data_IF_407705127635
#
_entry.id   IF_407705127635
#
_cell.length_a   1.000
_cell.length_b   1.000
_cell.length_c   1.000
_cell.angle_alpha   90.00
_cell.angle_beta   90.00
_cell.angle_gamma   90.00
#
_symmetry.space_group_name_H-M   'P 1'
#
loop_
_entity.id
_entity.type
_entity.pdbx_description
1 polymer ?
#
# COMPACT_ATOMS: atom_id res chain seq x y z
N UNK A 1 -6.45 -7.87 -44.56
CA UNK A 1 -5.54 -7.50 -43.63
C UNK A 1 -6.27 -7.98 -42.01
N UNK A 2 -5.68 -9.50 -41.27
CA UNK A 2 -6.20 -9.25 -40.47
C UNK A 2 -5.36 -8.93 -39.72
N UNK A 3 -5.95 -8.61 -38.21
CA UNK A 3 -5.36 -8.29 -36.98
C UNK A 3 -5.19 -9.00 -35.89
N UNK A 4 -3.95 -9.46 -36.15
CA UNK A 4 -2.92 -10.03 -35.12
C UNK A 4 -3.30 -9.69 -33.78
N UNK A 5 -4.84 -10.31 -33.01
CA UNK A 5 -4.57 -9.98 -31.70
C UNK A 5 -3.88 -11.16 -31.11
N UNK A 6 -2.47 -10.30 -31.00
CA UNK A 6 -1.66 -10.89 -29.55
C UNK A 6 -2.02 -10.83 -28.43
N UNK A 7 -2.21 -12.31 -27.51
CA UNK A 7 -2.33 -11.77 -26.17
C UNK A 7 -1.32 -11.57 -25.26
N UNK A 8 -1.33 -10.45 -24.77
CA UNK A 8 -0.13 -10.23 -23.80
C UNK A 8 -0.81 -11.20 -22.74
N UNK A 9 0.35 -11.80 -22.75
CA UNK A 9 1.02 -12.39 -21.60
C UNK A 9 1.35 -11.48 -20.71
N UNK A 10 0.06 -10.93 -19.76
CA UNK A 10 0.55 -10.79 -18.59
C UNK A 10 1.01 -11.95 -17.71
N UNK A 11 2.36 -11.64 -17.54
CA UNK A 11 3.47 -12.59 -16.83
C UNK A 11 2.90 -11.92 -15.52
N UNK A 12 2.07 -13.20 -14.62
CA UNK A 12 1.81 -13.30 -13.51
C UNK A 12 3.43 -13.38 -12.73
N UNK A 13 3.85 -12.57 -12.05
CA UNK A 13 5.33 -12.18 -11.52
C UNK A 13 4.56 -12.29 -9.74
N UNK A 14 3.85 -13.22 -9.59
CA UNK A 14 3.17 -13.39 -8.22
C UNK A 14 4.75 -13.68 -7.61
N UNK A 15 5.52 -12.74 -7.03
CA UNK A 15 6.34 -12.49 -5.90
C UNK A 15 6.14 -10.86 -5.72
N UNK A 16 4.91 -11.29 -4.49
CA UNK A 16 5.00 -10.27 -3.99
C UNK A 16 6.25 -9.79 -3.05
N UNK A 17 6.90 -8.88 -3.38
CA UNK A 17 8.37 -8.31 -2.44
C UNK A 17 7.08 -7.20 -2.35
N UNK A 18 6.30 -6.78 -1.31
CA UNK A 18 5.89 -5.16 -0.58
C UNK A 18 7.22 -4.94 0.08
N UNK A 19 8.00 -3.87 -0.32
CA UNK A 19 9.35 -3.38 -0.05
C UNK A 19 8.47 -1.82 0.84
N UNK A 20 7.65 -2.58 1.97
CA UNK A 20 7.49 -1.98 3.09
C UNK A 20 8.57 -1.74 3.92
N UNK A 21 8.28 -1.11 4.92
CA UNK A 21 8.72 -0.66 6.17
C UNK A 21 8.91 -1.67 7.57
N UNK A 22 9.21 -3.41 6.82
CA UNK A 22 9.24 -4.09 7.74
C UNK A 22 10.75 -4.79 7.51
N UNK A 23 11.33 -5.68 8.59
CA UNK A 23 12.55 -5.96 9.24
C UNK A 23 13.36 -6.90 8.12
N UNK A 24 12.52 -7.01 7.21
CA UNK A 24 12.78 -7.71 5.94
C UNK A 24 13.92 -6.78 5.25
N UNK A 25 15.12 -7.23 5.07
CA UNK A 25 16.09 -6.49 4.33
C UNK A 25 15.82 -6.34 2.99
N UNK A 26 14.94 -5.45 2.45
CA UNK A 26 15.31 -4.90 0.86
C UNK A 26 14.69 -3.97 0.83
N UNK A 27 16.06 -3.00 0.82
CA UNK A 27 16.22 -1.49 0.67
C UNK A 27 15.21 -1.24 -0.98
N UNK A 28 15.36 0.12 -0.84
CA UNK A 28 14.90 1.13 -1.99
C UNK A 28 15.77 0.61 -2.78
N UNK A 29 17.03 0.44 -3.02
CA UNK A 29 17.65 0.13 -3.93
C UNK A 29 17.63 -1.14 -4.65
N UNK A 30 17.14 -2.20 -3.75
CA UNK A 30 16.68 -3.59 -4.18
C UNK A 30 15.57 -3.65 -5.07
N UNK A 31 14.43 -2.57 -5.01
CA UNK A 31 13.30 -2.36 -5.38
C UNK A 31 13.74 -1.83 -6.48
N UNK A 32 14.32 -0.96 -6.59
CA UNK A 32 14.86 -0.66 -7.89
C UNK A 32 15.43 -0.99 -9.34
N UNK A 33 16.31 -2.11 -8.32
CA UNK A 33 16.99 -3.21 -9.29
C UNK A 33 16.42 -4.26 -9.86
N UNK A 34 14.95 -4.95 -9.13
CA UNK A 34 14.25 -5.48 -9.52
C UNK A 34 13.75 -4.76 -10.83
N UNK A 35 13.10 -3.70 -10.66
CA UNK A 35 11.99 -3.26 -11.98
C UNK A 35 12.89 -2.94 -13.30
N UNK A 36 14.34 -2.25 -12.81
CA UNK A 36 15.45 -2.53 -14.13
C UNK A 36 15.86 -3.86 -14.38
N UNK A 37 15.90 -4.97 -13.71
CA UNK A 37 15.85 -6.01 -14.18
C UNK A 37 15.15 -6.83 -15.39
N UNK A 38 13.35 -6.55 -14.59
CA UNK A 38 12.75 -6.81 -15.31
C UNK A 38 12.64 -5.88 -16.81
N UNK A 39 12.56 -4.83 -16.52
CA UNK A 39 12.61 -4.04 -18.07
C UNK A 39 13.88 -4.65 -18.88
N UNK A 40 15.36 -4.63 -18.48
CA UNK A 40 16.21 -4.82 -19.09
C UNK A 40 15.82 -6.62 -19.82
N UNK A 41 15.32 -7.37 -19.20
CA UNK A 41 14.61 -8.59 -19.75
C UNK A 41 14.10 -8.86 -20.59
N UNK A 42 12.86 -8.01 -20.31
CA UNK A 42 11.95 -7.90 -21.82
C UNK A 42 12.61 -7.30 -22.96
N UNK A 43 13.52 -6.19 -22.61
CA UNK A 43 14.43 -5.55 -23.90
C UNK A 43 15.04 -6.72 -24.68
N UNK A 44 15.88 -7.48 -23.52
CA UNK A 44 16.56 -8.90 -24.81
C UNK A 44 15.93 -9.53 -25.30
N UNK A 45 14.68 -10.03 -24.39
CA UNK A 45 13.76 -11.20 -25.23
C UNK A 45 13.27 -10.15 -26.02
N UNK A 46 13.30 -8.86 -26.67
CA UNK A 46 12.77 -8.03 -27.52
C UNK A 46 11.02 -8.40 -27.38
N UNK A 47 10.68 -7.92 -26.32
CA UNK A 47 9.10 -8.04 -25.67
C UNK A 47 8.85 -6.47 -24.99
N UNK A 48 7.43 -5.97 -25.37
CA UNK A 48 7.09 -4.69 -24.81
C UNK A 48 6.52 -4.84 -23.66
N UNK A 49 7.49 -3.60 -23.18
CA UNK A 49 7.49 -3.56 -21.42
C UNK A 49 6.82 -2.09 -20.85
N UNK A 50 5.56 -2.30 -20.78
CA UNK A 50 4.57 -1.25 -19.65
C UNK A 50 5.08 -1.07 -18.36
N UNK A 51 5.35 -0.07 -17.84
CA UNK A 51 5.50 0.08 -16.10
C UNK A 51 4.37 0.99 -15.63
N UNK A 52 3.63 0.68 -14.61
CA UNK A 52 2.85 1.55 -14.37
C UNK A 52 2.86 2.03 -12.65
N UNK A 53 3.33 3.40 -12.17
CA UNK A 53 3.69 3.70 -10.86
C UNK A 53 2.67 4.65 -10.89
N UNK A 54 2.01 4.12 -9.02
CA UNK A 54 0.92 4.27 -8.61
C UNK A 54 1.59 5.18 -7.20
N UNK A 55 1.28 6.24 -7.21
CA UNK A 55 1.12 6.85 -6.10
C UNK A 55 0.06 7.24 -5.21
N UNK A 56 0.28 7.10 -3.38
CA UNK A 56 -0.94 7.58 -3.01
C UNK A 56 -1.14 9.02 -2.68
N UNK A 57 -1.91 9.36 -2.49
CA UNK A 57 -2.36 11.10 -1.91
C UNK A 57 -2.65 10.78 -0.07
N UNK A 58 -1.75 11.46 0.46
CA UNK A 58 -2.30 11.32 2.12
C UNK A 58 -2.06 9.64 2.34
N UNK A 59 -1.19 8.81 1.95
CA UNK A 59 -1.47 7.56 2.25
C UNK A 59 -1.75 7.27 3.75
N UNK A 60 -1.00 7.91 4.78
CA UNK A 60 -1.39 7.31 6.02
C UNK A 60 -2.79 8.14 6.40
N UNK A 61 -3.08 9.71 6.20
CA UNK A 61 -4.22 10.24 6.43
C UNK A 61 -5.45 9.46 5.81
N UNK A 62 -5.24 8.86 5.21
CA UNK A 62 -6.54 8.02 4.25
C UNK A 62 -7.26 6.70 4.72
N UNK A 63 -6.37 6.21 5.82
CA UNK A 63 -6.65 4.67 6.02
C UNK A 63 -8.06 4.74 6.74
N UNK A 64 -8.82 3.91 6.26
CA UNK A 64 -9.95 3.53 6.88
C UNK A 64 -10.12 2.85 8.11
N UNK A 65 -10.40 3.13 8.92
CA UNK A 65 -10.56 1.83 10.55
C UNK A 65 -11.09 0.94 9.89
N UNK A 66 -12.30 0.70 9.80
CA UNK A 66 -13.23 -0.42 9.13
C UNK A 66 -12.71 -1.27 8.81
N UNK A 67 -11.90 -0.90 7.62
CA UNK A 67 -11.25 -1.91 6.50
C UNK A 67 -9.82 -2.32 7.14
N UNK A 68 -8.77 -1.16 7.93
CA UNK A 68 -7.86 -1.78 8.87
C UNK A 68 -8.35 -2.94 9.81
N UNK A 69 -9.49 -2.62 10.84
CA UNK A 69 -10.04 -3.56 11.75
C UNK A 69 -10.22 -5.02 10.81
N UNK A 70 -10.81 -4.89 9.80
CA UNK A 70 -10.86 -6.20 9.23
C UNK A 70 -9.49 -6.68 8.48
N UNK A 71 -8.64 -5.97 8.48
CA UNK A 71 -7.53 -6.56 7.85
C UNK A 71 -6.27 -7.20 9.00
N UNK A 72 -6.38 -6.40 10.07
CA UNK A 72 -5.78 -6.69 11.39
C UNK A 72 -6.65 -8.24 11.96
N UNK A 73 -7.89 -8.60 11.72
CA UNK A 73 -8.59 -9.80 11.92
C UNK A 73 -8.32 -10.81 11.14
N UNK A 74 -7.91 -10.27 9.65
CA UNK A 74 -7.63 -11.43 8.56
C UNK A 74 -6.29 -11.98 8.68
N UNK A 75 -5.09 -11.47 9.32
CA UNK A 75 -3.31 -11.41 9.11
C UNK A 75 -3.92 -12.49 10.81
N UNK A 76 -4.93 -12.85 11.30
CA UNK A 76 -4.94 -13.67 12.68
C UNK A 76 -4.27 -13.15 13.99
N UNK A 77 -4.61 -11.80 14.18
CA UNK A 77 -4.80 -11.23 15.49
C UNK A 77 -5.97 -11.57 16.22
N UNK A 78 -5.47 -11.70 17.80
CA UNK A 78 -6.50 -11.97 18.24
C UNK A 78 -7.35 -10.82 18.38
N UNK A 79 -8.70 -11.16 18.92
CA UNK A 79 -9.94 -10.21 18.87
C UNK A 79 -9.79 -9.12 20.25
N UNK A 80 -8.81 -9.47 21.39
CA UNK A 80 -8.06 -8.46 22.31
C UNK A 80 -6.92 -7.53 21.60
N UNK A 81 -6.52 -8.41 20.64
CA UNK A 81 -5.43 -7.14 19.81
C UNK A 81 -6.58 -5.95 18.81
N UNK A 82 -7.28 -6.87 18.11
CA UNK A 82 -7.82 -6.24 17.31
C UNK A 82 -8.94 -4.91 18.12
N UNK A 83 -9.04 -5.43 18.94
CA UNK A 83 -10.17 -4.13 20.16
C UNK A 83 -8.89 -2.68 20.30
N UNK A 84 -7.67 -3.29 20.77
CA UNK A 84 -6.72 -2.95 21.34
C UNK A 84 -6.34 -1.72 20.23
N UNK A 85 -6.17 -2.24 19.04
CA UNK A 85 -6.08 -0.93 17.71
C UNK A 85 -6.86 -0.35 17.28
N UNK A 86 -8.17 -0.86 17.43
CA UNK A 86 -9.53 0.02 16.99
C UNK A 86 -9.71 1.02 17.99
N UNK A 87 -9.32 0.65 19.76
CA UNK A 87 -9.34 1.31 20.84
C UNK A 87 -8.24 3.03 20.54
N UNK A 88 -6.78 2.33 20.22
CA UNK A 88 -5.73 2.85 19.94
C UNK A 88 -6.25 4.26 18.88
N UNK A 89 -7.20 3.70 17.55
CA UNK A 89 -7.53 4.36 16.62
C UNK A 89 -8.95 5.56 16.80
N UNK A 90 -9.67 4.91 17.86
CA UNK A 90 -10.97 6.03 18.20
C UNK A 90 -10.85 7.00 18.92
N UNK A 91 -11.85 8.38 19.03
CA UNK A 91 -11.68 9.21 19.52
C UNK A 91 -10.69 10.20 19.28
N UNK A 92 -9.98 10.24 18.68
CA UNK A 92 -8.55 11.21 18.15
C UNK A 92 -9.33 12.32 18.05
N UNK A 93 -8.54 13.54 17.90
CA UNK A 93 -8.87 14.56 17.54
C UNK A 93 -7.29 15.58 17.24
N UNK A 94 -7.26 16.45 16.14
CA UNK A 94 -6.42 17.20 15.95
C UNK A 94 -6.37 18.51 16.01
N UNK A 95 -5.06 19.41 15.99
CA UNK A 95 -5.45 20.89 15.89
C UNK A 95 -3.53 21.22 15.23
N UNK A 96 -4.12 22.16 14.21
CA UNK A 96 -3.08 23.34 14.47
C UNK A 96 -2.82 23.93 15.14
N UNK A 97 -0.83 24.04 15.62
CA UNK A 97 -0.53 25.46 16.09
C UNK A 97 0.24 26.19 15.21
N UNK A 98 0.25 27.41 15.48
CA UNK A 98 1.17 28.18 14.95
C UNK A 98 1.61 29.37 15.52
N UNK A 99 2.90 30.04 15.75
CA UNK A 99 2.69 31.14 16.80
C UNK A 99 2.04 31.03 18.41
N UNK A 100 2.35 29.60 19.06
CA UNK A 100 1.94 29.66 19.84
C UNK A 100 -0.25 29.58 20.06
N UNK A 101 -0.53 30.06 19.16
CA UNK A 101 -2.15 29.83 18.97
C UNK A 101 -2.06 28.21 18.29
N UNK A 102 -3.64 27.87 18.99
CA UNK A 102 -4.25 26.59 18.25
C UNK A 102 -5.44 26.75 17.33
N UNK A 103 -5.55 26.03 16.64
CA UNK A 103 -6.92 25.80 16.11
C UNK A 103 -7.85 25.20 16.73
N UNK A 104 -9.12 25.26 16.66
CA UNK A 104 -10.13 24.33 16.73
C UNK A 104 -9.86 22.67 16.81
N UNK A 105 -9.80 22.00 17.70
CA UNK A 105 -10.26 20.43 17.64
C UNK A 105 -10.67 20.03 16.71
N UNK A 106 -10.36 18.94 15.66
CA UNK A 106 -11.53 18.04 14.62
C UNK A 106 -11.17 16.72 15.35
N UNK A 107 -12.37 16.21 14.87
CA UNK A 107 -12.11 14.69 15.11
C UNK A 107 -11.83 13.88 14.31
N UNK A 108 -10.53 12.68 14.12
CA UNK A 108 -9.75 12.58 13.07
C UNK A 108 -10.57 11.06 12.55
N UNK A 109 -11.70 11.46 12.00
CA UNK A 109 -12.19 9.72 11.25
C UNK A 109 -11.46 8.57 10.62
N UNK A 110 -10.39 8.69 9.51
CA UNK A 110 -9.58 8.62 9.05
C UNK A 110 -7.89 8.58 9.54
N UNK A 111 -7.20 7.42 8.96
CA UNK A 111 -5.80 7.58 9.14
C UNK A 111 -5.33 7.19 10.30
N UNK A 112 -4.09 6.57 10.24
CA UNK A 112 -3.13 6.78 11.85
C UNK A 112 -2.17 7.61 11.99
N UNK A 113 -2.09 7.89 13.29
CA UNK A 113 -0.93 8.70 13.11
C UNK A 113 0.59 8.73 12.90
N UNK A 114 0.71 9.95 12.09
CA UNK A 114 2.22 9.78 11.77
C UNK A 114 3.06 10.35 12.40
N UNK A 115 4.10 9.80 12.48
CA UNK A 115 5.28 9.79 13.40
C UNK A 115 4.88 9.28 14.53
N UNK A 116 3.87 8.06 14.88
CA UNK A 116 4.27 6.85 15.56
C UNK A 116 4.75 5.56 15.12
N UNK A 117 5.13 5.00 16.22
CA UNK A 117 5.93 3.19 15.74
C UNK A 117 5.15 2.92 14.99
N UNK A 118 3.64 2.74 15.50
CA UNK A 118 2.64 2.14 14.86
C UNK A 118 2.11 2.18 13.64
N UNK A 119 2.46 3.69 13.22
CA UNK A 119 1.05 3.89 11.77
C UNK A 119 1.83 3.44 10.61
N UNK A 120 3.59 3.17 10.49
CA UNK A 120 4.05 1.97 9.55
C UNK A 120 3.60 0.88 9.60
N UNK A 121 3.52 0.06 10.73
CA UNK A 121 2.72 -1.04 10.76
C UNK A 121 1.71 -1.12 10.71
N UNK A 122 0.97 -0.20 10.98
CA UNK A 122 -0.72 -0.41 10.57
C UNK A 122 -0.92 -0.65 8.94
N UNK A 123 -0.35 0.55 8.75
CA UNK A 123 -0.31 0.85 6.94
C UNK A 123 -0.14 -0.25 6.14
N UNK A 124 1.43 -0.65 6.59
CA UNK A 124 1.74 -2.36 6.08
C UNK A 124 0.80 -3.39 5.52
N UNK A 125 -0.18 -3.06 7.01
CA UNK A 125 -1.04 -4.41 6.88
C UNK A 125 -2.32 -4.12 6.28
N UNK A 126 -2.13 -2.35 6.15
CA UNK A 126 -3.84 -1.88 5.53
C UNK A 126 -3.34 -2.43 3.66
N UNK A 127 -2.21 -2.13 3.35
CA UNK A 127 -2.24 -2.05 1.32
C UNK A 127 -1.42 -4.05 1.52
N UNK A 128 -0.88 -4.83 2.46
CA UNK A 128 -0.86 -5.93 1.94
C UNK A 128 -1.45 -6.67 0.86
N UNK A 129 -2.90 -6.76 0.95
CA UNK A 129 -3.58 -7.77 -0.02
C UNK A 129 -4.35 -6.50 -1.27
N UNK A 130 -3.59 -5.53 -1.70
CA UNK A 130 -3.34 -4.22 -3.04
C UNK A 130 -3.50 -5.53 -4.17
N UNK A 131 -2.52 -6.21 -3.79
CA UNK A 131 -2.17 -7.01 -5.30
C UNK A 131 -3.31 -8.03 -5.61
N UNK A 132 -3.98 -8.47 -4.41
CA UNK A 132 -5.07 -9.66 -4.60
C UNK A 132 -6.41 -9.01 -5.62
N UNK A 133 -6.26 -7.47 -5.82
CA UNK A 133 -7.49 -7.05 -6.14
C UNK A 133 -7.08 -6.61 -7.53
N UNK A 134 -5.85 -6.82 -8.13
CA UNK A 134 -5.50 -6.23 -9.69
C UNK A 134 -5.56 -7.70 -10.46
N UNK A 135 -5.38 -8.83 -10.17
CA UNK A 135 -5.21 -9.94 -10.80
C UNK A 135 -6.48 -9.96 -11.44
N UNK A 136 -7.43 -9.41 -11.53
CA UNK A 136 -8.79 -9.30 -12.78
C UNK A 136 -8.76 -7.62 -13.42
N UNK A 137 -7.71 -6.75 -13.05
CA UNK A 137 -8.08 -5.49 -13.64
C UNK A 137 -7.21 -5.59 -15.31
N UNK A 138 -8.83 -5.44 -16.30
CA UNK A 138 -8.70 -5.51 -17.48
C UNK A 138 -7.91 -3.69 -18.22
N UNK A 139 -6.74 -4.21 -18.28
CA UNK A 139 -6.16 -2.66 -19.08
C UNK A 139 -6.96 -2.88 -20.61
N UNK A 140 -7.48 -1.99 -20.61
CA UNK A 140 -7.86 -1.74 -22.42
C UNK A 140 -7.55 -0.78 -22.77
N UNK A 141 -6.59 -1.01 -24.00
CA UNK A 141 -5.51 -0.60 -24.99
C UNK A 141 -6.32 -0.50 -26.22
#
# INVERSE_FOLDING_TARGET
MPILSLPLKINNCTHTHTHTHTHTHTHTITAAMKVLNDITEAIDKKQHCVSLFIDLSKAFDTVDHAILRQRLSSVGLSEHAVAWFANYLSDRTQCTQFDGLMSVKLSVLNGVPQGSVLGPLLFTIYINDLDKNIQNAQLNF
#
